data_IF_673120015303
#
_entry.id   IF_673120015303
#
_cell.length_a   1.000
_cell.length_b   1.000
_cell.length_c   1.000
_cell.angle_alpha   90.00
_cell.angle_beta   90.00
_cell.angle_gamma   90.00
#
_symmetry.space_group_name_H-M   'P 1'
#
loop_
_entity.id
_entity.type
_entity.pdbx_description
1 polymer ?
#
# COMPACT_ATOMS: atom_id res chain seq x y z
N UNK A 1 23.91 22.03 10.26
CA UNK A 1 23.80 22.98 8.60
C UNK A 1 24.49 22.73 7.36
N UNK A 2 25.71 21.71 7.75
CA UNK A 2 26.51 21.45 6.83
C UNK A 2 25.65 19.46 6.25
N UNK A 3 25.03 18.95 7.07
CA UNK A 3 24.05 17.73 6.70
C UNK A 3 22.87 18.69 5.61
N UNK A 4 22.10 19.26 5.99
CA UNK A 4 21.26 19.69 5.61
C UNK A 4 21.60 20.26 3.76
N UNK A 5 22.68 21.21 3.88
CA UNK A 5 23.21 21.96 2.66
C UNK A 5 23.52 20.54 1.67
N UNK A 6 24.17 19.31 2.04
CA UNK A 6 24.58 18.25 1.33
C UNK A 6 23.21 17.07 0.78
N UNK A 7 22.58 17.39 1.72
CA UNK A 7 21.08 16.37 1.27
C UNK A 7 20.62 16.88 -0.37
N UNK A 8 20.28 18.50 0.34
CA UNK A 8 19.67 19.24 -0.54
C UNK A 8 20.27 19.17 -2.12
N UNK A 9 21.72 19.32 -2.14
CA UNK A 9 22.76 19.10 -3.53
C UNK A 9 22.36 17.95 -3.73
N UNK A 10 21.94 16.44 -2.99
CA UNK A 10 22.04 15.63 -3.72
C UNK A 10 20.41 15.29 -4.32
N UNK A 11 19.44 15.70 -3.35
CA UNK A 11 18.05 15.46 -3.73
C UNK A 11 17.51 16.46 -4.49
N UNK A 12 18.09 17.55 -5.07
CA UNK A 12 17.45 19.14 -5.08
C UNK A 12 16.62 19.58 -3.95
N UNK A 13 16.31 19.11 -2.98
CA UNK A 13 15.25 19.49 -2.08
C UNK A 13 15.56 19.78 -0.90
N UNK A 14 15.22 20.84 -0.06
CA UNK A 14 15.80 21.33 1.44
C UNK A 14 15.22 20.28 2.12
N UNK A 15 15.98 20.01 3.37
CA UNK A 15 14.86 19.02 4.41
C UNK A 15 13.42 19.35 4.77
N UNK A 16 13.32 20.22 5.49
CA UNK A 16 12.31 21.15 5.44
C UNK A 16 10.94 20.26 4.59
N UNK A 17 11.60 19.77 3.39
CA UNK A 17 10.42 19.67 2.16
C UNK A 17 10.46 18.17 2.11
N UNK A 18 11.37 17.17 2.65
CA UNK A 18 10.99 16.17 2.17
C UNK A 18 9.83 14.83 3.01
N UNK A 19 9.53 16.00 4.14
CA UNK A 19 8.69 15.03 4.97
C UNK A 19 7.71 14.20 4.45
N UNK A 20 6.72 14.57 3.63
CA UNK A 20 5.58 14.27 2.63
C UNK A 20 6.10 12.89 1.98
N UNK A 21 7.36 12.81 1.13
CA UNK A 21 7.87 12.11 0.70
C UNK A 21 8.02 10.57 1.22
N UNK A 22 9.16 10.90 2.82
CA UNK A 22 9.46 10.01 3.91
C UNK A 22 8.37 9.54 4.34
N UNK A 23 7.48 10.25 4.74
CA UNK A 23 5.74 9.46 5.12
C UNK A 23 5.32 8.50 4.18
N UNK A 24 5.38 8.88 3.04
CA UNK A 24 4.59 8.33 1.70
C UNK A 24 5.58 6.73 1.83
N UNK A 25 7.01 6.83 1.76
CA UNK A 25 7.87 5.97 1.74
C UNK A 25 7.87 4.43 3.38
N UNK A 26 7.81 5.70 4.48
CA UNK A 26 6.99 4.64 5.45
C UNK A 26 6.14 4.31 5.12
N UNK A 27 4.87 4.70 4.99
CA UNK A 27 3.45 4.18 4.24
C UNK A 27 3.65 3.20 3.68
N UNK A 28 4.57 2.82 2.28
CA UNK A 28 4.67 1.86 1.48
C UNK A 28 5.58 0.47 2.40
N UNK A 29 6.45 1.39 3.25
CA UNK A 29 6.95 -0.15 3.79
C UNK A 29 5.82 -1.14 4.78
N UNK A 30 5.05 -0.05 5.17
CA UNK A 30 3.99 -0.41 6.15
C UNK A 30 2.77 -1.39 5.03
N UNK A 31 2.83 -1.12 3.89
CA UNK A 31 2.14 -2.10 3.15
C UNK A 31 2.58 -2.69 2.67
N UNK A 32 3.90 -3.30 2.55
CA UNK A 32 4.91 -4.80 2.44
C UNK A 32 5.07 -5.06 3.73
N UNK A 33 4.96 -4.49 4.77
CA UNK A 33 5.07 -5.13 5.73
C UNK A 33 3.72 -6.76 6.33
N UNK A 34 2.44 -5.72 5.62
CA UNK A 34 1.43 -6.41 5.59
C UNK A 34 2.10 -7.82 4.55
N UNK A 35 2.39 -7.88 4.38
CA UNK A 35 2.31 -8.55 2.57
C UNK A 35 3.24 -9.64 3.26
N UNK A 36 4.29 -9.21 3.54
CA UNK A 36 5.65 -10.08 4.00
C UNK A 36 4.78 -10.83 5.08
N UNK A 37 4.23 -10.10 6.29
CA UNK A 37 3.57 -10.90 7.51
C UNK A 37 2.43 -12.27 7.01
N UNK A 38 1.60 -11.93 5.84
CA UNK A 38 0.78 -12.64 5.82
C UNK A 38 2.05 -14.04 4.95
N UNK A 39 2.64 -14.01 4.24
CA UNK A 39 4.05 -15.00 3.61
C UNK A 39 4.18 -15.44 4.91
N UNK A 40 4.70 -15.40 5.62
CA UNK A 40 5.91 -15.90 7.11
C UNK A 40 4.83 -16.39 7.74
N UNK A 41 3.84 -16.02 7.80
CA UNK A 41 2.90 -16.88 8.76
C UNK A 41 2.21 -18.21 8.05
N UNK A 42 2.05 -17.72 6.48
CA UNK A 42 1.86 -19.45 5.51
C UNK A 42 1.98 -20.90 6.13
N UNK A 43 2.92 -20.54 6.42
CA UNK A 43 3.74 -22.21 7.06
C UNK A 43 2.64 -22.56 8.23
N UNK A 44 2.43 -21.80 9.08
CA UNK A 44 1.86 -22.04 10.62
C UNK A 44 0.19 -22.12 10.15
N UNK A 45 0.05 -21.38 9.43
CA UNK A 45 -1.88 -21.29 9.22
C UNK A 45 -1.68 -22.66 7.78
N UNK A 46 -1.03 -23.18 7.48
CA UNK A 46 -1.07 -24.26 6.95
C UNK A 46 -1.23 -25.67 7.77
N UNK A 47 -0.41 -25.53 8.72
CA UNK A 47 0.10 -26.38 9.82
C UNK A 47 -1.77 -26.95 10.71
N UNK A 48 -1.72 -25.24 11.07
CA UNK A 48 -3.01 -25.20 11.74
C UNK A 48 -4.32 -25.67 11.64
N UNK A 49 -4.49 -25.06 10.02
CA UNK A 49 -5.46 -25.45 9.36
C UNK A 49 -5.34 -26.62 8.79
N UNK A 50 -4.65 -27.49 8.69
CA UNK A 50 -4.32 -28.77 7.87
C UNK A 50 -4.61 -28.90 6.69
N UNK A 51 -4.79 -27.59 6.00
CA UNK A 51 -4.51 -27.08 4.33
C UNK A 51 -3.25 -27.81 3.37
N UNK A 52 -3.78 -28.44 2.22
CA UNK A 52 -2.86 -28.81 1.29
C UNK A 52 -1.89 -27.88 0.96
N UNK A 53 -0.47 -27.81 0.03
CA UNK A 53 0.17 -27.33 -0.25
C UNK A 53 -0.61 -26.22 -1.79
N UNK A 54 -1.63 -27.01 -2.34
CA UNK A 54 -2.42 -26.60 -3.43
C UNK A 54 -3.25 -25.57 -2.44
N UNK A 55 -4.20 -25.92 -1.61
CA UNK A 55 -4.62 -24.37 -0.80
C UNK A 55 -3.88 -23.61 -0.22
N UNK A 56 -2.91 -23.65 0.39
CA UNK A 56 -2.11 -22.57 0.66
C UNK A 56 -1.84 -21.54 -0.65
N UNK A 57 -1.60 -22.02 -2.30
CA UNK A 57 -1.19 -21.90 -3.27
C UNK A 57 -1.98 -20.93 -3.76
N UNK A 58 -3.10 -21.55 -4.09
CA UNK A 58 -4.96 -21.05 -4.01
C UNK A 58 -4.82 -19.82 -3.20
N UNK A 59 -4.37 -19.52 -2.01
CA UNK A 59 -4.14 -18.48 -1.23
C UNK A 59 -3.22 -17.65 -1.46
N UNK A 60 -2.37 -17.52 -2.22
CA UNK A 60 -1.33 -16.91 -2.56
C UNK A 60 -1.68 -16.17 -3.66
N UNK A 61 -2.46 -17.37 -4.55
CA UNK A 61 -3.29 -16.88 -6.07
C UNK A 61 -4.31 -15.50 -5.89
N UNK A 62 -5.18 -15.74 -4.69
CA UNK A 62 -6.33 -15.04 -3.91
C UNK A 62 -5.43 -13.84 -3.81
N UNK A 63 -4.47 -13.69 -3.04
CA UNK A 63 -3.79 -12.54 -2.90
C UNK A 63 -3.68 -11.66 -4.35
N UNK A 64 -2.90 -12.03 -5.12
CA UNK A 64 -1.93 -11.46 -6.33
C UNK A 64 -3.23 -11.25 -6.96
N UNK A 65 -4.35 -12.10 -7.68
CA UNK A 65 -5.59 -11.54 -8.30
C UNK A 65 -6.18 -10.55 -7.29
N UNK A 66 -6.31 -10.30 -6.19
CA UNK A 66 -7.37 -9.16 -5.56
C UNK A 66 -6.57 -7.79 -5.78
N UNK A 67 -5.28 -8.23 -5.68
CA UNK A 67 -3.95 -6.88 -5.81
C UNK A 67 -4.42 -6.60 -7.30
N UNK A 68 -4.11 -7.35 -8.15
CA UNK A 68 -4.19 -6.55 -9.52
C UNK A 68 -5.28 -5.90 -9.53
N UNK A 69 -6.86 -6.54 -9.10
CA UNK A 69 -7.97 -6.03 -9.61
C UNK A 69 -8.22 -4.58 -8.94
N UNK A 70 -7.63 -4.62 -7.72
CA UNK A 70 -7.20 -3.36 -6.87
C UNK A 70 -6.50 -2.34 -7.37
N UNK A 71 -5.90 -2.50 -8.03
CA UNK A 71 -4.46 -1.77 -8.42
C UNK A 71 -5.14 -0.60 -9.77
N UNK A 72 -6.42 -1.59 -10.61
CA UNK A 72 -7.14 -0.58 -11.84
C UNK A 72 -8.42 0.28 -10.97
N UNK A 73 -9.11 -0.33 -9.79
CA UNK A 73 -10.41 0.28 -9.52
C UNK A 73 -9.70 1.20 -8.27
N UNK A 74 -8.61 1.48 -8.18
CA UNK A 74 -8.41 2.49 -6.80
C UNK A 74 -7.65 4.11 -7.67
N UNK A 75 -6.91 3.26 -8.65
CA UNK A 75 -6.00 3.93 -9.86
C UNK A 75 -7.37 5.05 -10.16
N UNK A 76 -8.93 4.64 -10.67
CA UNK A 76 -9.98 5.07 -10.88
C UNK A 76 -10.46 6.01 -10.16
N UNK A 77 -10.51 5.50 -8.75
CA UNK A 77 -11.25 6.04 -7.72
C UNK A 77 -9.82 7.34 -7.02
N UNK A 78 -9.02 6.94 -6.99
CA UNK A 78 -8.09 8.13 -7.16
C UNK A 78 -8.02 9.63 -7.94
N UNK A 79 -8.31 9.13 -8.90
CA UNK A 79 -8.63 10.04 -10.45
C UNK A 79 -10.03 10.76 -10.18
N UNK A 80 -10.89 9.78 -10.16
CA UNK A 80 -12.26 10.62 -9.73
C UNK A 80 -12.45 11.75 -8.44
N UNK A 81 -11.97 10.92 -7.39
CA UNK A 81 -11.95 11.53 -5.78
C UNK A 81 -11.02 12.51 -5.66
N UNK A 82 -10.13 12.59 -5.95
CA UNK A 82 -8.59 13.24 -5.45
C UNK A 82 -8.44 12.84 -4.40
N UNK A 83 -9.11 12.39 -3.44
CA UNK A 83 -8.78 11.96 -2.40
C UNK A 83 -7.72 10.59 -2.00
N UNK A 84 -6.30 11.09 -2.31
CA UNK A 84 -5.09 10.44 -2.36
C UNK A 84 -4.38 10.20 -1.16
N UNK A 85 -4.83 10.94 0.04
CA UNK A 85 -4.20 10.27 1.68
C UNK A 85 -5.40 9.88 2.51
N UNK A 86 -6.96 9.72 1.87
CA UNK A 86 -7.73 8.69 1.78
C UNK A 86 -7.67 7.27 1.96
N UNK A 87 -7.51 7.65 0.82
CA UNK A 87 -6.81 5.78 -0.13
C UNK A 87 -5.83 5.59 0.72
N UNK A 88 -4.43 6.54 0.79
CA UNK A 88 -3.43 5.90 1.42
C UNK A 88 -3.70 5.49 2.78
N UNK A 89 -4.05 5.84 3.75
CA UNK A 89 -4.66 5.50 5.37
C UNK A 89 -5.65 4.68 5.29
N UNK A 90 -6.38 4.80 4.37
CA UNK A 90 -7.64 3.87 4.89
C UNK A 90 -7.16 2.65 4.19
N UNK A 91 -6.24 2.19 3.12
CA UNK A 91 -5.74 0.81 2.50
C UNK A 91 -4.92 0.29 3.45
N UNK A 92 -4.08 1.07 4.21
CA UNK A 92 -3.20 0.51 5.37
C UNK A 92 -4.35 0.30 6.58
N UNK A 93 -5.24 0.62 7.27
CA UNK A 93 -6.27 0.28 8.12
C UNK A 93 -6.86 -1.11 7.41
N UNK A 94 -7.54 -1.00 6.48
CA UNK A 94 -8.18 -2.08 6.21
C UNK A 94 -7.08 -3.36 6.06
N UNK A 95 -5.67 -2.97 5.15
CA UNK A 95 -4.82 -3.67 5.44
C UNK A 95 -4.69 -4.60 6.77
N UNK A 96 -4.46 -3.75 7.72
CA UNK A 96 -4.49 -4.11 9.54
C UNK A 96 -5.71 -5.21 9.80
N UNK A 97 -6.69 -4.53 9.56
CA UNK A 97 -7.57 -5.40 10.13
C UNK A 97 -8.32 -6.20 9.15
N UNK A 98 -7.41 -6.51 8.34
CA UNK A 98 -7.87 -7.92 7.29
C UNK A 98 -6.77 -8.76 8.12
N UNK A 99 -5.00 -8.23 8.31
CA UNK A 99 -4.06 -9.31 9.08
C UNK A 99 -4.65 -9.92 10.32
N UNK A 100 -5.05 -8.92 11.37
CA UNK A 100 -5.67 -9.29 12.51
C UNK A 100 -6.72 -10.01 12.20
N UNK A 101 -7.69 -10.03 10.99
CA UNK A 101 -8.82 -10.90 11.08
C UNK A 101 -8.45 -11.89 10.72
N UNK A 102 -7.41 -12.54 9.81
CA UNK A 102 -6.68 -13.93 9.57
C UNK A 102 -6.71 -14.51 10.75
N UNK A 103 -6.36 -13.82 12.10
CA UNK A 103 -6.19 -14.35 13.69
C UNK A 103 -7.29 -15.44 13.70
N UNK A 104 -8.59 -15.06 13.48
CA UNK A 104 -10.22 -16.09 14.12
C UNK A 104 -10.62 -16.83 12.65
N UNK A 105 -9.76 -17.13 11.57
CA UNK A 105 -10.19 -17.62 10.46
C UNK A 105 -9.72 -19.28 11.34
N UNK A 106 -10.92 -19.80 10.72
CA UNK A 106 -11.29 -21.59 11.52
C UNK A 106 -10.96 -22.24 10.38
N UNK A 107 -11.53 -21.91 9.02
CA UNK A 107 -11.42 -22.61 7.76
C UNK A 107 -10.62 -21.85 6.55
N UNK A 108 -10.33 -22.47 5.60
CA UNK A 108 -10.29 -21.39 4.41
C UNK A 108 -10.62 -20.54 3.80
N UNK A 109 -12.35 -20.69 3.71
CA UNK A 109 -13.01 -19.60 3.07
C UNK A 109 -12.90 -17.90 3.75
N UNK A 110 -12.86 -18.28 5.21
CA UNK A 110 -12.84 -17.02 6.00
C UNK A 110 -11.52 -16.20 5.77
N UNK A 111 -10.47 -17.03 5.79
CA UNK A 111 -9.08 -16.72 5.48
C UNK A 111 -9.00 -16.37 4.54
N UNK A 112 -9.12 -16.91 3.22
CA UNK A 112 -9.22 -16.56 1.24
C UNK A 112 -9.80 -15.24 1.42
N UNK A 113 -10.60 -14.77 1.95
CA UNK A 113 -11.53 -13.51 2.57
C UNK A 113 -10.39 -12.64 3.05
N UNK A 114 -9.97 -12.49 4.24
CA UNK A 114 -9.10 -12.00 4.59
C UNK A 114 -7.78 -11.59 3.70
N UNK A 115 -7.18 -12.69 3.29
CA UNK A 115 -5.70 -12.43 2.41
C UNK A 115 -6.57 -11.43 0.92
N UNK A 116 -7.39 -12.10 0.49
CA UNK A 116 -8.12 -11.13 -0.43
C UNK A 116 -7.74 -9.28 -0.25
N UNK A 117 -8.52 -9.57 1.22
CA UNK A 117 -8.92 -7.85 1.48
C UNK A 117 -7.02 -7.33 1.50
N UNK A 118 -6.49 -7.97 2.40
CA UNK A 118 -5.04 -7.74 2.05
C UNK A 118 -4.00 -7.64 0.60
N UNK A 119 -4.26 -8.47 -0.25
CA UNK A 119 -3.53 -8.57 -1.74
C UNK A 119 -4.67 -7.25 -1.88
N UNK A 120 -6.04 -7.08 -2.28
CA UNK A 120 -6.61 -5.65 -2.25
C UNK A 120 -6.10 -4.33 -2.13
N UNK A 121 -6.05 -3.90 -0.25
CA UNK A 121 -5.37 -3.13 -0.05
C UNK A 121 -3.66 -2.91 -0.21
N UNK A 122 -2.90 -3.80 -0.02
CA UNK A 122 -1.53 -3.73 -0.90
C UNK A 122 -1.42 -2.61 -2.06
N UNK A 123 -2.01 -2.98 -3.32
CA UNK A 123 -1.91 -2.30 -4.68
C UNK A 123 -2.92 -1.18 -4.49
N UNK A 124 -4.13 -1.00 -3.80
CA UNK A 124 -5.08 -0.02 -3.73
C UNK A 124 -3.80 1.31 -3.48
N UNK A 125 -3.39 1.24 -1.95
CA UNK A 125 -2.37 2.45 -2.14
C UNK A 125 -1.43 2.92 -3.07
N UNK A 126 -0.66 1.97 -4.36
CA UNK A 126 0.45 2.49 -5.12
C UNK A 126 -0.13 3.64 -5.98
N UNK A 127 -1.70 3.75 -6.60
CA UNK A 127 -1.84 4.69 -7.54
C UNK A 127 -1.96 6.32 -6.86
N UNK A 128 -3.12 6.05 -5.75
CA UNK A 128 -2.89 7.14 -5.10
C UNK A 128 -1.31 7.86 -4.50
N UNK A 129 -0.56 6.92 -3.75
CA UNK A 129 0.62 7.70 -3.05
C UNK A 129 1.33 8.19 -4.17
N UNK A 130 1.90 6.94 -5.84
CA UNK A 130 2.45 7.71 -6.79
C UNK A 130 1.28 8.75 -7.24
N UNK A 131 0.43 9.30 -7.41
CA UNK A 131 -0.41 10.12 -7.44
C UNK A 131 -0.06 11.30 -6.60
N UNK A 132 -0.19 11.77 -5.31
CA UNK A 132 0.37 12.35 -4.46
C UNK A 132 1.92 12.85 -4.28
N UNK A 133 2.91 11.78 -4.80
CA UNK A 133 3.69 12.27 -5.02
C UNK A 133 4.35 12.95 -5.93
N UNK A 134 3.67 12.72 -7.11
CA UNK A 134 4.26 13.48 -8.67
C UNK A 134 3.33 14.83 -8.59
N UNK A 135 1.93 14.60 -8.27
CA UNK A 135 1.80 16.53 -8.05
C UNK A 135 2.62 17.10 -6.14
N UNK A 136 2.81 16.80 -5.37
CA UNK A 136 3.52 17.64 -4.55
C UNK A 136 5.34 17.51 -4.70
N UNK A 137 5.40 16.54 -5.68
CA UNK A 137 7.38 17.01 -6.29
C UNK A 137 7.37 16.99 -7.80
N UNK A 138 6.94 17.71 -8.54
CA UNK A 138 6.92 17.71 -9.75
C UNK A 138 8.02 17.92 -10.67
N UNK A 139 9.20 18.95 -9.86
CA UNK A 139 10.45 18.97 -10.58
C UNK A 139 11.18 17.74 -9.86
N UNK A 140 11.17 17.13 -8.74
CA UNK A 140 11.65 16.68 -8.00
C UNK A 140 11.12 14.93 -7.74
N UNK A 141 10.27 14.18 -8.60
CA UNK A 141 9.62 13.45 -9.03
C UNK A 141 10.23 12.11 -8.67
N UNK A 142 11.79 12.43 -9.97
CA UNK A 142 12.65 10.79 -9.82
C UNK A 142 12.92 10.66 -8.45
N UNK A 143 13.21 11.76 -7.57
CA UNK A 143 13.75 11.11 -5.73
C UNK A 143 12.68 10.75 -5.08
N UNK A 144 11.10 11.65 -5.14
CA UNK A 144 10.42 11.50 -4.62
C UNK A 144 9.61 9.43 -5.01
N UNK A 145 9.39 9.29 -6.42
CA UNK A 145 9.61 7.53 -6.44
C UNK A 145 10.49 7.22 -5.73
N UNK A 146 11.61 7.34 -5.80
CA UNK A 146 12.47 6.66 -5.21
C UNK A 146 12.68 6.38 -3.65
N UNK A 147 12.13 7.35 -3.18
CA UNK A 147 12.10 7.41 -1.45
C UNK A 147 10.80 6.35 -1.30
N UNK A 148 9.77 6.70 -2.22
CA UNK A 148 8.62 5.84 -2.20
C UNK A 148 9.09 3.78 -2.28
N UNK A 149 9.73 3.58 -3.07
CA UNK A 149 10.14 2.49 -4.03
C UNK A 149 10.80 2.02 -2.64
N UNK A 150 12.27 3.09 -2.03
CA UNK A 150 12.84 2.20 -1.08
C UNK A 150 12.28 1.94 0.18
N UNK A 151 11.21 2.24 0.43
CA UNK A 151 10.08 2.49 1.79
C UNK A 151 9.84 1.31 1.78
N UNK A 152 9.01 0.33 0.29
CA UNK A 152 9.25 -0.70 0.19
C UNK A 152 10.30 -2.28 0.33
N UNK A 153 11.41 -1.61 -0.10
CA UNK A 153 12.68 -2.39 0.24
C UNK A 153 12.42 -2.73 1.65
N UNK A 154 12.52 -1.41 2.64
CA UNK A 154 12.93 -1.43 3.97
C UNK A 154 11.74 -2.40 4.38
N UNK A 155 10.35 -2.16 4.29
CA UNK A 155 9.44 -2.79 4.91
C UNK A 155 9.96 -4.68 4.42
N UNK A 156 10.25 -4.95 3.31
CA UNK A 156 10.42 -6.15 2.75
C UNK A 156 11.93 -7.31 4.06
N UNK A 157 12.42 -5.91 4.04
CA UNK A 157 13.71 -6.11 5.11
C UNK A 157 13.50 -6.19 6.40
N UNK A 158 12.83 -5.50 6.89
CA UNK A 158 12.66 -5.67 8.25
C UNK A 158 11.32 -6.86 9.14
N UNK A 159 10.07 -6.89 7.81
CA UNK A 159 9.59 -7.99 8.62
C UNK A 159 9.69 -8.72 8.92
N UNK A 160 10.81 -9.67 8.14
CA UNK A 160 11.40 -11.01 8.29
C UNK A 160 11.74 -11.10 9.83
N UNK A 161 12.58 -10.29 10.05
CA UNK A 161 13.17 -10.07 11.43
C UNK A 161 12.33 -10.10 12.04
N UNK A 162 11.57 -8.94 11.84
CA UNK A 162 10.78 -8.47 13.18
C UNK A 162 10.12 -9.59 13.40
N UNK A 163 8.97 -9.99 12.60
CA UNK A 163 8.12 -10.84 12.58
C UNK A 163 8.09 -12.23 13.09
N UNK A 164 9.31 -12.54 12.65
CA UNK A 164 10.08 -14.02 12.77
C UNK A 164 10.39 -14.35 14.39
N UNK A 165 11.06 -12.91 15.28
CA UNK A 165 11.33 -12.85 16.39
C UNK A 165 9.95 -12.92 17.30
N UNK A 166 8.91 -12.24 17.11
CA UNK A 166 7.67 -12.04 17.84
C UNK A 166 6.97 -13.50 17.50
N UNK A 167 7.22 -14.35 16.28
CA UNK A 167 6.38 -15.98 15.65
C UNK A 167 7.07 -17.00 16.55
N UNK A 168 8.79 -16.63 17.00
CA UNK A 168 9.09 -17.40 17.77
C UNK A 168 8.91 -17.54 19.43
N UNK A 169 8.35 -16.34 19.66
CA UNK A 169 7.50 -16.11 21.26
C UNK A 169 5.95 -16.42 21.14
N UNK A 170 5.44 -15.65 20.01
CA UNK A 170 4.19 -16.04 20.45
C UNK A 170 3.14 -17.21 19.21
N UNK A 171 2.31 -17.36 19.46
CA UNK A 171 1.61 -17.85 18.17
C UNK A 171 0.96 -17.30 16.97
N UNK A 172 0.94 -18.17 15.75
CA UNK A 172 1.02 -17.36 14.68
C UNK A 172 -0.57 -16.88 14.57
N UNK A 173 -1.02 -16.33 15.32
CA UNK A 173 -2.41 -15.65 15.30
C UNK A 173 -2.20 -14.01 16.30
N UNK A 174 -1.75 -14.63 17.24
CA UNK A 174 -1.26 -13.58 18.39
C UNK A 174 -0.12 -11.89 17.46
N UNK A 175 0.77 -12.91 16.70
CA UNK A 175 1.63 -12.30 15.73
C UNK A 175 0.96 -11.70 14.80
N UNK A 176 -0.01 -12.39 14.02
CA UNK A 176 -0.70 -11.84 13.05
C UNK A 176 -1.03 -10.05 14.13
N UNK A 177 -2.21 -10.27 14.82
CA UNK A 177 -2.46 -9.90 15.91
C UNK A 177 -1.60 -8.38 16.00
N UNK A 178 -0.37 -8.79 16.52
CA UNK A 178 0.30 -7.62 17.11
C UNK A 178 1.07 -7.03 16.12
N UNK A 179 0.99 -7.73 14.59
CA UNK A 179 1.97 -6.81 13.55
C UNK A 179 0.88 -5.93 12.72
N UNK A 180 -0.44 -5.86 13.40
CA UNK A 180 -1.00 -4.87 12.77
C UNK A 180 -0.48 -3.62 13.40
N UNK A 181 -0.37 -3.38 14.52
CA UNK A 181 -0.32 -2.41 15.46
C UNK A 181 0.40 -1.13 15.11
N UNK A 182 1.92 -1.68 14.18
CA UNK A 182 3.03 -0.66 13.80
C UNK A 182 2.04 0.02 12.36
N UNK A 183 0.83 -0.90 11.67
CA UNK A 183 0.38 -0.38 10.32
C UNK A 183 -0.54 0.59 10.65
N UNK A 184 -1.70 0.31 11.77
CA UNK A 184 -1.73 1.60 12.61
C UNK A 184 -1.75 3.02 12.55
N UNK A 185 -0.22 2.79 13.31
CA UNK A 185 0.04 4.20 13.74
C UNK A 185 0.66 4.34 12.37
N UNK A 186 0.96 3.85 11.45
CA UNK A 186 1.44 4.60 10.64
C UNK A 186 0.40 4.88 9.61
N UNK A 187 -0.67 4.54 9.72
CA UNK A 187 -2.25 4.65 8.97
C UNK A 187 -2.82 6.02 9.44
N UNK A 188 -2.77 6.24 10.96
CA UNK A 188 -3.00 7.37 11.62
C UNK A 188 -1.99 9.01 11.37
N UNK A 189 -0.96 8.40 11.28
CA UNK A 189 0.10 9.52 11.35
C UNK A 189 0.37 9.54 9.78
N UNK A 190 0.31 8.97 8.74
CA UNK A 190 -0.46 9.38 7.16
C UNK A 190 -1.80 10.20 7.31
N UNK A 191 -2.74 9.80 8.22
CA UNK A 191 -4.01 10.54 8.24
C UNK A 191 -3.95 12.01 8.40
N UNK A 192 -3.24 11.76 9.78
CA UNK A 192 -2.94 13.03 10.57
C UNK A 192 -2.27 14.33 9.49
N UNK A 193 -1.07 13.96 8.92
CA UNK A 193 0.14 14.78 8.91
C UNK A 193 -0.15 15.05 7.30
N UNK A 194 -0.44 14.04 6.59
CA UNK A 194 -0.48 14.09 5.03
C UNK A 194 -1.53 14.81 4.46
N UNK A 195 -2.33 14.40 5.45
CA UNK A 195 -4.03 14.91 4.69
C UNK A 195 -4.10 17.14 4.71
N UNK A 196 -2.67 17.49 5.43
CA UNK A 196 -2.68 19.22 5.14
C UNK A 196 -2.11 19.48 4.41
N UNK A 197 -1.04 18.55 3.77
CA UNK A 197 -0.47 18.68 2.48
C UNK A 197 -1.02 17.71 1.37
N UNK A 198 -2.01 17.66 1.51
CA UNK A 198 -2.99 17.04 0.32
C UNK A 198 -3.60 18.49 -0.48
N UNK A 199 -3.01 18.87 -1.36
CA UNK A 199 -3.72 19.66 -2.15
C UNK A 199 -4.42 19.45 -2.84
N UNK A 200 -5.91 19.60 -2.15
CA UNK A 200 -7.30 19.24 -2.95
C UNK A 200 -6.76 20.14 -4.34
N UNK A 201 -6.44 19.85 -5.51
CA UNK A 201 -6.49 20.42 -6.62
C UNK A 201 -8.17 20.15 -6.99
N UNK A 202 -8.65 21.67 -6.93
CA UNK A 202 -10.43 21.71 -7.46
C UNK A 202 -9.86 20.68 -8.35
N UNK A 203 -10.88 19.32 -8.44
CA UNK A 203 -10.85 18.49 -9.54
C UNK A 203 -11.09 18.86 -10.37
N UNK A 204 -10.25 19.33 -11.58
CA UNK A 204 -10.02 20.35 -12.85
C UNK A 204 -11.60 20.63 -13.23
N UNK A 205 -12.17 22.02 -13.12
CA UNK A 205 -13.35 22.42 -12.73
C UNK A 205 -14.37 21.33 -13.97
N UNK A 206 -15.46 21.27 -13.39
CA UNK A 206 -16.28 20.43 -13.72
C UNK A 206 -16.12 20.76 -15.60
N UNK A 207 -15.99 21.76 -15.71
CA UNK A 207 -16.22 21.95 -17.50
C UNK A 207 -14.74 21.79 -18.07
N UNK A 208 -13.81 21.31 -17.55
CA UNK A 208 -12.65 20.81 -18.11
C UNK A 208 -13.16 19.17 -18.68
N UNK A 209 -13.47 18.42 -17.93
CA UNK A 209 -13.67 16.80 -17.92
C UNK A 209 -14.80 16.92 -18.62
N UNK A 210 -14.99 17.26 -19.95
CA UNK A 210 -16.30 16.78 -20.77
C UNK A 210 -15.91 15.72 -21.36
N UNK A 211 -14.92 14.64 -21.75
CA UNK A 211 -15.03 12.89 -21.83
C UNK A 211 -15.28 12.42 -20.43
N UNK A 212 -16.25 11.48 -20.79
CA UNK A 212 -16.57 10.52 -19.27
C UNK A 212 -14.98 9.48 -19.55
N UNK A 213 -14.85 8.58 -18.23
CA UNK A 213 -13.54 8.32 -17.88
C UNK A 213 -13.45 6.94 -18.64
N UNK A 214 -14.74 6.32 -18.89
CA UNK A 214 -15.01 5.68 -19.98
C UNK A 214 -14.75 5.83 -21.34
N UNK A 215 -15.27 6.85 -21.71
CA UNK A 215 -14.38 6.86 -23.19
C UNK A 215 -13.29 7.01 -23.50
N UNK A 216 -12.49 7.87 -22.55
CA UNK A 216 -10.87 7.74 -22.17
C UNK A 216 -10.61 6.46 -22.23
N UNK A 217 -11.08 5.76 -21.32
CA UNK A 217 -10.60 4.31 -21.76
C UNK A 217 -11.11 3.48 -23.03
N UNK A 218 -11.91 4.00 -23.66
CA UNK A 218 -12.22 2.96 -25.17
C UNK A 218 -11.33 3.67 -26.01
N UNK A 219 -11.26 5.11 -26.12
CA UNK A 219 -10.09 5.30 -26.82
C UNK A 219 -9.24 4.91 -26.74
N UNK A 220 -8.11 4.56 -26.09
CA UNK A 220 -7.51 4.02 -25.00
C UNK A 220 -6.98 2.55 -25.89
N UNK A 221 -7.97 2.38 -25.29
CA UNK A 221 -7.89 0.77 -25.71
C UNK A 221 -7.66 0.40 -27.29
N UNK A 222 -8.81 1.42 -28.16
CA UNK A 222 -8.88 1.46 -29.54
C UNK A 222 -7.60 1.80 -30.52
N UNK A 223 -6.33 2.32 -29.24
CA UNK A 223 -5.06 2.62 -29.96
C UNK A 223 -4.42 1.02 -30.17
N UNK A 224 -4.32 0.44 -29.04
CA UNK A 224 -3.82 -0.86 -28.83
C UNK A 224 -4.37 -1.80 -29.86
N UNK A 225 -5.44 -1.23 -30.98
CA UNK A 225 -5.76 -2.12 -31.47
C UNK A 225 -5.17 -2.25 -32.81
N UNK A 226 -4.30 -0.89 -33.07
CA UNK A 226 -3.65 -0.12 -34.51
C UNK A 226 -2.20 -0.86 -33.94
N UNK A 227 -1.65 -1.27 -33.08
CA UNK A 227 -0.44 -1.67 -32.87
C UNK A 227 0.03 -3.23 -33.25
#
# INVERSE_FOLDING_TARGET
>A
MALSASIQRWTGLPWSQQGPALMVGVGHGATHWVAATFYLLLPWIKETLQISYTNAGILVAVFHLASFLANFASGALTDITGKRVLIQSGSLTLGALALGGTSLAWSVIPLALMIAIIGATNNAWHPAAISFLSERYPDNRGYALAVHALGANVGDSIAPLMVGAVLGMLSWQDTALVSTVPVFVVAFWIWTVLRRHETISPAETKETRKIPYLSELKIMFRQFELL
#
